data_IF_803345464294
#
_entry.id   IF_803345464294
#
_cell.length_a   1.000
_cell.length_b   1.000
_cell.length_c   1.000
_cell.angle_alpha   90.00
_cell.angle_beta   90.00
_cell.angle_gamma   90.00
#
_symmetry.space_group_name_H-M   'P 1'
#
loop_
_entity.id
_entity.type
_entity.pdbx_description
1 polymer ?
#
# COMPACT_ATOMS: atom_id res chain seq x y z
N UNK A 1 9.79 9.09 -5.49
CA UNK A 1 10.14 8.31 -4.51
C UNK A 1 9.89 7.82 -3.48
N UNK A 2 8.60 8.71 -2.75
CA UNK A 2 7.41 7.95 -1.84
C UNK A 2 6.99 7.02 -2.14
N UNK A 3 6.49 6.55 -3.22
CA UNK A 3 5.56 5.56 -4.05
C UNK A 3 6.84 4.09 -3.77
N UNK A 4 8.44 4.27 -3.94
CA UNK A 4 8.99 3.08 -3.90
C UNK A 4 9.61 2.79 -2.37
N UNK A 5 9.38 3.83 -1.95
CA UNK A 5 9.57 3.47 -0.24
C UNK A 5 8.63 2.73 0.38
N UNK A 6 7.58 3.26 -0.27
CA UNK A 6 6.00 2.38 0.39
C UNK A 6 6.26 0.92 0.01
N UNK A 7 6.33 0.82 -1.63
CA UNK A 7 6.24 -0.14 -2.18
C UNK A 7 7.60 -1.31 -1.44
N UNK A 8 8.69 -1.13 -1.43
CA UNK A 8 9.15 -1.88 -0.77
C UNK A 8 9.31 -2.16 0.87
N UNK A 9 9.21 -1.34 1.71
CA UNK A 9 8.46 -1.53 2.73
C UNK A 9 7.15 -2.20 3.00
N UNK A 10 6.14 -2.55 2.04
CA UNK A 10 5.80 -3.20 2.10
C UNK A 10 6.02 -4.91 1.71
N UNK A 11 7.13 -4.85 1.55
CA UNK A 11 7.56 -6.35 1.02
C UNK A 11 8.41 -6.85 2.03
N UNK A 12 8.90 -6.07 2.99
CA UNK A 12 9.32 -6.05 4.44
C UNK A 12 8.14 -6.71 5.50
N UNK A 13 6.95 -6.63 4.92
CA UNK A 13 6.05 -7.28 5.97
C UNK A 13 6.06 -8.33 5.69
N UNK A 14 6.31 -9.49 7.44
CA UNK A 14 6.20 -10.27 7.51
C UNK A 14 4.57 -11.13 7.56
N UNK A 15 4.53 -12.14 6.90
CA UNK A 15 3.27 -12.77 6.95
C UNK A 15 2.61 -12.92 5.49
N UNK A 16 2.97 -11.88 4.58
CA UNK A 16 2.48 -11.78 3.48
C UNK A 16 3.25 -12.88 2.41
N UNK A 17 1.92 -13.61 2.19
CA UNK A 17 2.15 -14.78 1.20
C UNK A 17 2.78 -14.34 0.13
N UNK A 18 2.56 -13.35 -0.60
CA UNK A 18 2.92 -13.26 -2.42
C UNK A 18 3.34 -11.60 -2.19
N UNK A 19 4.56 -11.72 -2.01
CA UNK A 19 5.28 -10.10 -2.09
C UNK A 19 4.66 -9.18 -3.51
N UNK A 20 4.18 -8.21 -3.60
CA UNK A 20 3.81 -7.41 -4.90
C UNK A 20 4.88 -7.24 -5.72
N UNK A 21 5.09 -7.44 -7.28
CA UNK A 21 6.25 -7.53 -7.99
C UNK A 21 6.03 -6.18 -8.92
N UNK A 22 6.81 -5.91 -9.58
CA UNK A 22 7.21 -4.57 -10.52
C UNK A 22 5.92 -4.36 -11.43
N UNK A 23 4.20 -5.19 -11.64
CA UNK A 23 3.76 -5.06 -12.22
C UNK A 23 2.39 -4.73 -11.62
N UNK A 24 2.66 -5.19 -10.30
CA UNK A 24 1.55 -3.99 -9.01
C UNK A 24 2.13 -3.00 -9.05
N UNK A 25 3.06 -2.71 -8.46
CA UNK A 25 4.22 -1.23 -8.68
C UNK A 25 3.45 -0.10 -9.60
N UNK A 26 3.56 -1.03 -10.68
CA UNK A 26 3.29 0.21 -12.29
C UNK A 26 1.67 0.33 -12.62
N UNK A 27 0.82 -0.81 -11.55
CA UNK A 27 -0.50 -0.66 -11.72
C UNK A 27 -0.98 0.68 -10.55
N UNK A 28 -0.46 0.49 -9.89
CA UNK A 28 -0.80 1.13 -8.75
C UNK A 28 -0.86 2.81 -9.10
N UNK A 29 0.73 3.06 -9.37
CA UNK A 29 1.41 4.24 -10.21
C UNK A 29 0.06 4.98 -10.72
N UNK A 30 -0.33 4.27 -12.14
CA UNK A 30 -1.43 4.22 -12.85
C UNK A 30 -2.81 4.63 -11.89
N UNK A 31 -3.15 4.17 -11.12
CA UNK A 31 -3.98 4.81 -10.14
C UNK A 31 -4.17 5.40 -9.76
N UNK A 32 -2.53 5.82 -9.21
CA UNK A 32 -2.43 7.35 -8.12
C UNK A 32 -2.59 8.57 -9.40
N UNK A 33 -1.96 8.32 -10.50
CA UNK A 33 -2.07 9.02 -11.34
C UNK A 33 -3.42 9.54 -12.34
N UNK A 34 -4.21 8.59 -12.40
CA UNK A 34 -5.36 8.67 -13.01
C UNK A 34 -6.25 9.20 -11.78
N UNK A 35 -6.36 9.11 -10.35
CA UNK A 35 -6.51 10.01 -9.54
C UNK A 35 -6.32 11.17 -8.71
N UNK A 36 -5.60 11.66 -9.81
CA UNK A 36 -4.39 13.07 -9.84
C UNK A 36 -3.71 12.90 -7.97
N UNK A 37 -3.53 11.55 -7.29
CA UNK A 37 -2.94 11.73 -6.10
C UNK A 37 -1.37 11.98 -5.37
N UNK A 38 -1.82 13.31 -4.92
CA UNK A 38 -0.04 13.32 -4.69
C UNK A 38 0.72 12.91 -3.67
N UNK A 39 1.96 12.75 -4.23
CA UNK A 39 2.70 11.73 -3.57
C UNK A 39 2.84 11.80 -2.14
N UNK A 40 2.84 13.30 -1.55
CA UNK A 40 2.95 13.29 -0.22
C UNK A 40 1.92 12.69 0.78
N UNK A 41 0.44 12.29 0.23
CA UNK A 41 -0.38 11.43 0.71
C UNK A 41 -0.13 10.16 0.86
N UNK A 42 0.99 9.41 0.23
CA UNK A 42 1.13 8.14 0.51
C UNK A 42 1.75 7.73 1.90
N UNK A 43 2.50 8.55 2.18
CA UNK A 43 2.97 8.84 3.54
C UNK A 43 1.84 9.51 5.29
N UNK A 44 0.94 9.62 4.22
CA UNK A 44 0.15 10.61 5.32
C UNK A 44 -0.94 9.12 6.05
N UNK A 45 -0.64 9.54 7.54
CA UNK A 45 -1.23 8.26 7.80
C UNK A 45 -2.96 8.54 8.61
N UNK A 46 -2.70 9.71 8.66
CA UNK A 46 -4.36 10.32 8.98
C UNK A 46 -5.34 9.78 8.04
N UNK A 47 -4.95 9.43 6.90
CA UNK A 47 -6.00 8.86 6.07
C UNK A 47 -6.39 7.77 5.85
N UNK A 48 -7.05 7.00 5.77
CA UNK A 48 -7.88 5.64 5.29
C UNK A 48 -7.16 5.05 6.25
N UNK A 49 -6.99 4.92 7.53
CA UNK A 49 -6.73 4.60 8.50
C UNK A 49 -5.18 4.07 8.79
N UNK A 50 -4.31 4.99 8.24
CA UNK A 50 -2.82 4.54 8.12
C UNK A 50 -2.40 3.89 6.87
N UNK A 51 -3.71 3.51 5.87
CA UNK A 51 -3.23 2.54 4.44
C UNK A 51 -3.12 3.95 3.62
N UNK A 52 -2.20 3.83 3.14
CA UNK A 52 -1.83 4.11 1.54
C UNK A 52 -3.39 4.22 0.49
N UNK A 53 -3.77 5.18 -0.14
CA UNK A 53 -4.80 5.32 -1.07
C UNK A 53 -4.37 3.80 -2.56
N UNK A 54 -5.12 3.75 -2.52
CA UNK A 54 -5.05 2.09 -3.83
C UNK A 54 -4.52 1.13 -3.56
N UNK A 55 -3.75 0.95 -2.13
CA UNK A 55 -2.82 -0.17 -1.43
C UNK A 55 -3.45 -1.42 -2.07
N UNK A 56 -4.10 -1.78 -2.17
CA UNK A 56 -5.18 -3.11 -3.12
C UNK A 56 -4.64 -3.50 -3.94
N UNK A 57 -4.41 -2.41 -5.32
CA UNK A 57 -3.45 -2.97 -6.34
C UNK A 57 -1.81 -3.26 -6.22
N UNK A 58 -1.27 -3.20 -4.75
CA UNK A 58 -0.22 -3.77 -4.36
C UNK A 58 -0.60 -5.12 -4.45
N UNK A 59 -1.48 -5.57 -3.26
CA UNK A 59 -1.90 -6.99 -3.10
C UNK A 59 -2.76 -7.61 -4.29
N UNK A 60 -2.42 -8.94 -4.47
CA UNK A 60 -3.34 -9.46 -5.23
C UNK A 60 -4.19 -10.78 -4.54
N UNK A 61 -3.94 -10.72 -3.16
CA UNK A 61 -4.65 -11.65 -2.47
C UNK A 61 -5.29 -10.76 -1.32
N UNK A 62 -6.60 -11.69 -0.99
CA UNK A 62 -7.79 -11.22 -0.16
C UNK A 62 -7.49 -11.06 1.38
N UNK A 63 -6.54 -12.36 1.55
CA UNK A 63 -5.84 -12.52 2.93
C UNK A 63 -4.88 -11.32 3.12
N UNK A 64 -3.88 -11.27 2.46
CA UNK A 64 -2.57 -10.48 2.25
C UNK A 64 -3.16 -8.76 2.67
N UNK A 65 -4.39 -8.54 1.52
CA UNK A 65 -4.86 -7.41 2.13
C UNK A 65 -5.58 -7.25 3.71
N UNK A 66 -6.64 -7.96 4.00
CA UNK A 66 -7.03 -7.93 5.50
C UNK A 66 -5.89 -8.08 6.47
N UNK A 67 -4.55 -9.19 6.23
CA UNK A 67 -3.43 -8.95 7.22
C UNK A 67 -3.15 -7.28 7.32
N UNK A 68 -2.82 -6.78 6.15
CA UNK A 68 -2.35 -5.30 6.28
C UNK A 68 -3.37 -4.46 6.72
N UNK A 69 -4.60 -4.46 6.50
CA UNK A 69 -5.98 -3.90 7.16
C UNK A 69 -5.79 -3.58 8.94
N UNK A 70 -5.70 -4.81 9.10
CA UNK A 70 -5.60 -5.53 10.65
C UNK A 70 -4.48 -4.66 11.06
N UNK A 71 -3.02 -4.81 10.52
CA UNK A 71 -1.92 -4.30 10.98
C UNK A 71 -1.96 -2.68 11.22
N UNK A 72 -2.55 -2.09 10.24
CA UNK A 72 -2.86 -0.91 9.78
C UNK A 72 -3.87 -0.05 10.95
N UNK A 73 -4.72 -0.80 11.50
CA UNK A 73 -5.16 -0.60 12.54
C UNK A 73 -4.87 -0.88 14.14
N UNK A 74 -3.91 -1.79 13.97
CA UNK A 74 -3.30 -1.67 15.39
C UNK A 74 -2.57 -0.62 16.37
N UNK A 75 -1.60 0.14 14.52
CA UNK A 75 -0.77 0.17 14.91
C UNK A 75 -1.20 2.33 14.89
N UNK A 76 -2.37 2.70 15.22
CA UNK A 76 -3.26 3.69 15.89
C UNK A 76 -3.78 3.72 16.83
N UNK A 77 -3.02 2.80 17.69
CA UNK A 77 -3.24 3.39 18.99
C UNK A 77 -2.11 4.15 19.95
#
# INVERSE_FOLDING_TARGET
RQALEVFFNLREVNGIKKKPSTSELLDWLKLLMAEDIDAKTLHDKSQKGGLMPMFGALLKNEQDISLIEKLAFMSRR
#
